data_IF_718758810985
#
_entry.id   IF_718758810985
#
_cell.length_a   1.000
_cell.length_b   1.000
_cell.length_c   1.000
_cell.angle_alpha   90.00
_cell.angle_beta   90.00
_cell.angle_gamma   90.00
#
_symmetry.space_group_name_H-M   'P 1'
#
loop_
_entity.id
_entity.type
_entity.pdbx_description
1 polymer ?
#
# COMPACT_ATOMS: atom_id res chain seq x y z
N UNK A 1 -6.02 -5.49 -26.20
CA UNK A 1 -6.57 -5.14 -24.88
C UNK A 1 -7.48 -6.05 -24.04
N UNK A 2 -8.57 -6.39 -24.40
CA UNK A 2 -9.79 -7.20 -23.79
C UNK A 2 -8.90 -8.34 -23.79
N UNK A 3 -8.69 -9.05 -24.98
CA UNK A 3 -7.83 -10.50 -25.38
C UNK A 3 -6.60 -10.29 -24.29
N UNK A 4 -6.39 -9.76 -23.53
CA UNK A 4 -4.79 -9.82 -22.12
C UNK A 4 -5.62 -9.94 -21.35
N UNK A 5 -6.73 -9.45 -21.07
CA UNK A 5 -7.69 -9.67 -20.01
C UNK A 5 -8.15 -11.23 -19.79
N UNK A 6 -8.34 -11.84 -21.07
CA UNK A 6 -9.19 -13.02 -21.57
C UNK A 6 -8.10 -13.99 -21.05
N UNK A 7 -7.09 -13.78 -21.76
CA UNK A 7 -5.70 -14.85 -21.78
C UNK A 7 -5.09 -15.02 -19.87
N UNK A 8 -5.16 -13.43 -19.56
CA UNK A 8 -4.27 -13.87 -18.67
C UNK A 8 -5.44 -14.38 -17.21
N UNK A 9 -6.92 -14.65 -17.63
CA UNK A 9 -7.62 -15.30 -16.67
C UNK A 9 -8.33 -14.45 -15.58
N UNK A 10 -8.35 -13.33 -16.36
CA UNK A 10 -9.38 -11.94 -15.35
C UNK A 10 -10.46 -11.73 -15.61
N UNK A 11 -10.81 -12.76 -16.31
CA UNK A 11 -11.84 -12.21 -17.46
C UNK A 11 -12.49 -13.43 -18.55
N UNK A 12 -14.05 -13.65 -18.44
CA UNK A 12 -14.18 -14.95 -19.16
C UNK A 12 -14.67 -14.16 -20.02
N UNK A 13 -15.46 -13.62 -20.65
CA UNK A 13 -15.71 -12.51 -21.97
C UNK A 13 -15.32 -11.09 -22.17
N UNK A 14 -15.34 -11.03 -23.16
CA UNK A 14 -15.41 -9.74 -23.69
C UNK A 14 -16.44 -8.77 -23.40
N UNK A 15 -17.62 -8.75 -23.17
CA UNK A 15 -18.32 -8.14 -22.35
C UNK A 15 -18.10 -7.58 -20.91
N UNK A 16 -17.41 -8.01 -20.22
CA UNK A 16 -17.02 -7.89 -18.95
C UNK A 16 -16.35 -6.63 -18.56
N UNK A 17 -15.81 -6.12 -20.00
CA UNK A 17 -15.43 -4.51 -19.90
C UNK A 17 -15.93 -3.90 -20.47
N UNK A 18 -16.76 -3.08 -20.00
CA UNK A 18 -17.28 -2.15 -20.65
C UNK A 18 -16.60 -0.94 -21.31
N UNK A 19 -15.62 -1.45 -22.22
CA UNK A 19 -14.96 -0.72 -22.99
C UNK A 19 -15.85 0.11 -24.04
N UNK A 20 -16.83 1.37 -23.76
CA UNK A 20 -17.39 1.89 -24.88
C UNK A 20 -16.25 2.35 -25.81
N UNK A 21 -15.97 1.76 -26.80
CA UNK A 21 -15.00 1.77 -27.78
C UNK A 21 -15.71 3.48 -28.28
N UNK A 22 -14.62 4.26 -27.92
CA UNK A 22 -14.87 5.64 -28.73
C UNK A 22 -14.50 5.71 -30.07
N UNK A 23 -15.13 4.47 -30.69
CA UNK A 23 -14.63 4.33 -32.18
C UNK A 23 -14.51 5.59 -33.12
N UNK A 24 -15.37 6.65 -32.58
CA UNK A 24 -15.37 8.39 -33.30
C UNK A 24 -14.63 9.40 -32.85
N UNK A 25 -13.90 8.94 -31.75
CA UNK A 25 -12.84 9.91 -31.13
C UNK A 25 -11.54 9.68 -31.84
N UNK A 26 -10.94 11.18 -31.55
CA UNK A 26 -9.44 11.26 -31.94
C UNK A 26 -8.52 10.34 -31.73
N UNK A 27 -7.39 10.00 -32.11
CA UNK A 27 -6.04 9.12 -31.98
C UNK A 27 -5.64 9.24 -30.41
N UNK A 28 -5.77 10.40 -30.55
CA UNK A 28 -5.52 10.75 -29.06
C UNK A 28 -6.45 10.74 -27.94
N UNK A 29 -7.69 10.96 -27.76
CA UNK A 29 -8.39 10.86 -27.27
C UNK A 29 -9.06 9.03 -26.59
N UNK A 30 -8.50 8.29 -28.28
CA UNK A 30 -9.34 7.08 -28.16
C UNK A 30 -7.73 5.98 -26.94
N UNK A 31 -6.02 7.53 -26.99
CA UNK A 31 -5.09 6.54 -26.45
C UNK A 31 -5.44 7.10 -24.76
N UNK A 32 -5.91 8.18 -24.56
CA UNK A 32 -5.74 8.65 -23.34
C UNK A 32 -7.28 7.54 -23.13
N UNK A 33 -8.01 7.20 -23.30
CA UNK A 33 -8.50 5.89 -22.73
C UNK A 33 -8.50 4.58 -22.44
N UNK A 34 -7.69 4.45 -23.59
CA UNK A 34 -7.00 3.49 -23.33
C UNK A 34 -5.96 3.23 -22.04
N UNK A 35 -5.03 4.24 -21.98
CA UNK A 35 -3.95 4.02 -21.06
C UNK A 35 -4.55 3.37 -19.28
N UNK A 36 -5.82 4.03 -19.13
CA UNK A 36 -6.12 3.79 -17.68
C UNK A 36 -6.65 2.06 -17.79
N UNK A 37 -6.88 1.19 -18.82
CA UNK A 37 -7.23 -0.09 -19.04
C UNK A 37 -5.92 -0.94 -18.77
N UNK A 38 -4.52 -0.27 -19.36
CA UNK A 38 -3.65 -0.38 -19.47
C UNK A 38 -2.56 -0.63 -18.25
N UNK A 39 -2.59 0.53 -17.49
CA UNK A 39 -2.25 0.52 -15.74
C UNK A 39 -3.10 -0.18 -14.92
N UNK A 40 -4.66 -0.71 -15.38
CA UNK A 40 -5.61 -1.31 -14.42
C UNK A 40 -4.34 -3.06 -14.93
N UNK A 41 -4.25 -3.27 -15.58
CA UNK A 41 -4.00 -4.37 -16.73
C UNK A 41 -2.64 -4.78 -15.92
N UNK A 42 -2.00 -3.69 -15.81
CA UNK A 42 -0.44 -4.07 -15.06
C UNK A 42 -0.22 -4.48 -14.12
N UNK A 43 -1.21 -3.42 -12.95
CA UNK A 43 -1.50 -3.71 -11.63
C UNK A 43 -2.41 -5.20 -11.57
N UNK A 44 -3.13 -5.79 -12.11
CA UNK A 44 -4.01 -6.47 -11.77
C UNK A 44 -2.78 -7.88 -12.28
N UNK A 45 -1.83 -8.06 -13.46
CA UNK A 45 -0.89 -8.78 -13.71
C UNK A 45 0.54 -9.01 -12.20
N UNK A 46 0.42 -7.40 -11.82
CA UNK A 46 1.79 -7.69 -11.08
C UNK A 46 1.12 -8.59 -9.35
N UNK A 47 -0.04 -8.19 -9.06
CA UNK A 47 -0.97 -8.60 -8.12
C UNK A 47 -1.00 -10.04 -8.17
N UNK A 48 -1.31 -10.98 -8.80
CA UNK A 48 -1.68 -12.13 -9.52
C UNK A 48 0.06 -13.00 -9.31
N UNK A 49 1.22 -12.20 -9.40
CA UNK A 49 2.16 -12.56 -9.26
C UNK A 49 2.36 -13.11 -7.75
N UNK A 50 1.64 -12.44 -6.82
CA UNK A 50 2.34 -12.44 -5.40
C UNK A 50 0.64 -12.97 -4.60
N UNK A 51 -0.33 -12.91 -5.56
CA UNK A 51 -1.94 -13.57 -4.55
C UNK A 51 -2.52 -15.19 -5.54
N UNK A 52 -2.61 -16.06 -4.83
CA UNK A 52 -3.43 -16.40 -5.38
C UNK A 52 -5.07 -16.34 -5.44
N UNK A 53 -5.56 -16.19 -5.98
CA UNK A 53 -6.84 -15.52 -5.84
C UNK A 53 -7.52 -16.65 -6.34
N UNK A 54 -8.89 -17.08 -5.65
CA UNK A 54 -10.05 -17.75 -6.77
C UNK A 54 -10.24 -16.78 -7.31
N UNK A 55 -10.77 -17.45 -8.86
CA UNK A 55 -11.49 -16.98 -10.19
C UNK A 55 -12.34 -15.76 -9.64
N UNK A 56 -13.73 -15.77 -9.03
CA UNK A 56 -14.70 -14.99 -8.65
C UNK A 56 -14.13 -13.61 -7.90
N UNK A 57 -13.26 -14.10 -6.60
CA UNK A 57 -12.05 -12.84 -6.36
C UNK A 57 -11.42 -12.28 -7.03
N UNK A 58 -10.58 -12.85 -8.26
CA UNK A 58 -9.59 -12.02 -8.92
C UNK A 58 -11.02 -11.08 -10.20
N UNK A 59 -12.06 -11.79 -10.62
CA UNK A 59 -12.78 -10.79 -10.96
C UNK A 59 -13.30 -9.84 -10.69
N UNK A 60 -13.86 -10.03 -9.45
CA UNK A 60 -14.16 -8.65 -8.79
C UNK A 60 -13.09 -7.88 -8.43
N UNK A 61 -11.97 -7.86 -8.48
CA UNK A 61 -10.85 -7.39 -7.88
C UNK A 61 -10.51 -6.70 -9.53
N UNK A 62 -10.63 -7.30 -10.35
CA UNK A 62 -10.18 -6.84 -11.57
C UNK A 62 -10.91 -5.97 -11.99
N UNK A 63 -12.39 -5.94 -12.14
CA UNK A 63 -13.47 -5.00 -12.23
C UNK A 63 -12.75 -3.60 -11.13
N UNK A 64 -12.88 -3.30 -9.73
CA UNK A 64 -12.52 -2.76 -8.88
C UNK A 64 -11.14 -2.05 -9.62
N UNK A 65 -10.04 -2.55 -9.78
CA UNK A 65 -8.92 -2.10 -10.22
C UNK A 65 -9.32 -1.00 -11.71
N UNK A 66 -9.96 -1.66 -12.48
CA UNK A 66 -10.68 -0.71 -13.57
C UNK A 66 -11.54 0.35 -13.24
N UNK A 67 -12.37 -0.04 -12.33
CA UNK A 67 -13.24 1.16 -12.08
C UNK A 67 -12.59 2.29 -11.06
N UNK A 68 -11.12 2.13 -10.14
CA UNK A 68 -10.41 3.01 -9.88
C UNK A 68 -9.85 3.84 -10.97
N UNK A 69 -9.17 2.85 -11.43
CA UNK A 69 -7.98 3.69 -12.78
C UNK A 69 -9.21 4.88 -13.61
N UNK A 70 -10.15 4.17 -13.96
CA UNK A 70 -11.36 4.89 -14.99
C UNK A 70 -11.70 5.94 -14.27
N UNK A 71 -11.87 6.17 -13.51
CA UNK A 71 -12.72 6.70 -12.51
C UNK A 71 -12.49 8.57 -12.76
N UNK A 72 -10.69 8.73 -13.05
CA UNK A 72 -10.35 10.04 -13.25
C UNK A 72 -9.75 9.92 -14.46
N UNK A 73 -9.30 10.96 -15.59
CA UNK A 73 -8.01 10.73 -15.97
C UNK A 73 -6.74 10.96 -15.51
N UNK A 74 -6.00 10.23 -15.91
CA UNK A 74 -4.49 10.51 -15.60
C UNK A 74 -4.10 11.05 -15.99
N UNK A 75 -3.33 12.63 -15.17
CA UNK A 75 -2.17 13.45 -15.35
C UNK A 75 -0.81 12.89 -15.45
N UNK A 76 -1.50 12.39 -13.83
CA UNK A 76 0.05 11.78 -13.47
C UNK A 76 0.03 10.27 -12.67
N UNK A 77 0.76 9.31 -13.22
CA UNK A 77 0.94 8.17 -12.87
C UNK A 77 0.92 7.55 -11.18
N UNK A 78 1.79 8.69 -11.17
CA UNK A 78 2.41 8.74 -9.66
C UNK A 78 1.30 8.57 -8.53
N UNK A 79 0.39 9.14 -8.51
CA UNK A 79 -0.78 9.66 -7.71
C UNK A 79 -1.89 8.50 -7.69
N UNK A 80 -1.99 7.72 -8.53
CA UNK A 80 -3.15 6.65 -8.66
C UNK A 80 -2.35 5.39 -7.84
N UNK A 81 -3.21 5.40 -6.68
CA UNK A 81 -3.24 4.13 -6.20
C UNK A 81 -4.22 3.38 -5.88
N UNK A 82 -4.33 1.76 -6.13
CA UNK A 82 -4.82 1.04 -5.71
C UNK A 82 -4.72 0.36 -4.39
N UNK A 83 -5.44 0.38 -3.68
CA UNK A 83 -5.54 -0.72 -1.72
C UNK A 83 -6.81 -1.29 -1.93
N UNK A 84 -6.69 -2.53 -1.18
CA UNK A 84 -7.49 -4.00 -1.18
C UNK A 84 -7.26 -4.80 -0.02
N UNK A 85 -7.65 -5.20 1.00
CA UNK A 85 -7.88 -6.35 1.66
C UNK A 85 -7.91 -7.49 1.48
N UNK A 86 -6.39 -8.62 1.29
CA UNK A 86 -6.62 -9.78 0.64
C UNK A 86 -6.94 -10.61 1.53
N UNK A 87 -7.45 -11.43 2.47
CA UNK A 87 -6.92 -12.14 2.77
C UNK A 87 -5.69 -13.69 3.05
N UNK A 88 -4.65 -13.42 4.06
CA UNK A 88 -3.83 -14.11 4.25
C UNK A 88 -3.35 -15.06 3.53
N UNK A 89 -4.69 -15.88 3.71
CA UNK A 89 -5.22 -17.29 3.08
C UNK A 89 -4.36 -17.30 1.30
N UNK A 90 -4.32 -16.57 0.81
CA UNK A 90 -4.45 -15.93 -0.37
C UNK A 90 -2.89 -15.39 -1.19
N UNK A 91 -2.36 -14.90 -0.07
CA UNK A 91 -0.77 -14.34 -0.16
C UNK A 91 -0.03 -15.71 -0.67
N UNK A 92 0.68 -15.60 -1.44
CA UNK A 92 2.28 -16.39 -1.50
C UNK A 92 3.05 -16.29 -0.92
N UNK A 93 3.53 -18.00 -0.46
CA UNK A 93 5.11 -17.69 0.31
C UNK A 93 6.02 -16.92 0.38
N UNK A 94 6.15 -16.50 -1.22
CA UNK A 94 7.65 -15.92 -1.38
C UNK A 94 7.10 -14.51 -0.92
N UNK A 95 6.00 -14.01 -0.49
CA UNK A 95 5.82 -12.48 -0.20
C UNK A 95 6.20 -12.36 1.28
N UNK A 96 6.02 -13.66 1.88
CA UNK A 96 5.75 -13.62 3.17
C UNK A 96 7.32 -13.84 3.94
N UNK A 97 7.95 -14.43 2.72
CA UNK A 97 9.41 -14.53 3.26
C UNK A 97 10.36 -13.30 3.19
N UNK A 98 9.72 -12.13 2.16
CA UNK A 98 10.71 -10.76 2.43
C UNK A 98 10.31 -10.13 3.46
N UNK A 99 10.78 -9.76 4.00
CA UNK A 99 10.87 -8.53 5.25
C UNK A 99 9.76 -7.31 4.87
N UNK A 100 9.21 -7.09 6.04
CA UNK A 100 8.37 -5.78 5.55
C UNK A 100 9.25 -4.74 5.30
N UNK A 101 8.70 -3.58 4.32
CA UNK A 101 9.25 -2.59 4.23
C UNK A 101 9.28 -1.59 5.40
N UNK A 102 7.85 -1.67 5.80
CA UNK A 102 6.91 -0.92 7.06
C UNK A 102 6.61 -2.26 7.95
N UNK A 103 6.92 -1.99 9.15
CA UNK A 103 6.51 -2.56 10.47
C UNK A 103 5.67 -1.34 11.33
N UNK A 104 4.25 -1.43 11.72
CA UNK A 104 3.59 -1.01 12.64
C UNK A 104 3.24 -1.41 14.09
N UNK A 105 3.38 -1.04 15.28
CA UNK A 105 2.73 -1.60 16.15
C UNK A 105 1.69 -0.30 16.91
N UNK A 106 0.78 -0.85 17.21
CA UNK A 106 -0.51 0.50 17.82
C UNK A 106 -0.75 -0.13 19.54
N UNK A 107 -0.25 0.70 19.85
CA UNK A 107 -0.84 0.21 21.73
C UNK A 107 -2.12 1.39 22.00
N UNK A 108 -3.25 0.66 21.89
CA UNK A 108 -4.24 1.93 22.61
C UNK A 108 -4.87 1.18 24.13
N UNK A 109 -4.57 2.05 24.96
CA UNK A 109 -5.25 2.54 26.52
C UNK A 109 -6.42 2.63 26.50
N UNK A 110 -7.12 2.04 26.50
CA UNK A 110 -8.87 2.10 26.99
C UNK A 110 -8.95 2.33 28.70
N UNK A 111 -9.89 3.38 29.19
CA UNK A 111 -10.58 3.29 30.53
C UNK A 111 -12.56 2.94 29.81
N UNK A 112 -12.75 2.31 30.14
CA UNK A 112 -14.13 2.23 29.75
C UNK A 112 -14.08 1.73 28.06
N UNK A 113 -15.29 2.77 27.91
CA UNK A 113 -14.92 2.94 26.41
C UNK A 113 -14.35 4.10 25.78
N UNK A 114 -13.76 4.59 26.83
CA UNK A 114 -12.86 5.76 26.10
C UNK A 114 -11.55 5.51 25.86
N UNK A 115 -10.94 6.20 24.84
CA UNK A 115 -9.68 5.96 24.55
C UNK A 115 -8.89 7.23 25.13
N UNK A 116 -8.08 6.82 26.74
CA UNK A 116 -6.94 7.67 26.97
C UNK A 116 -5.64 7.99 26.80
N UNK A 117 -5.06 6.99 26.13
CA UNK A 117 -3.59 7.09 25.46
C UNK A 117 -3.35 6.17 24.60
N UNK A 118 -2.79 6.61 22.95
CA UNK A 118 -2.34 5.85 22.35
C UNK A 118 -0.98 6.10 21.78
N UNK A 119 -0.05 4.95 21.47
CA UNK A 119 1.40 4.63 21.23
C UNK A 119 1.19 3.95 19.91
N UNK A 120 1.87 5.00 18.67
CA UNK A 120 2.12 4.07 17.71
C UNK A 120 3.76 4.31 17.21
N UNK A 121 4.14 2.47 17.41
CA UNK A 121 5.71 2.71 16.56
C UNK A 121 5.76 2.00 15.64
N UNK A 122 6.60 3.02 14.79
CA UNK A 122 6.65 2.66 13.46
C UNK A 122 7.85 2.03 13.28
N UNK A 123 8.41 1.53 12.31
CA UNK A 123 9.82 0.20 11.55
C UNK A 123 9.57 0.75 10.15
N UNK A 124 10.72 1.22 9.86
CA UNK A 124 10.79 1.48 8.28
C UNK A 124 11.93 1.93 8.07
N UNK A 125 12.57 0.75 6.94
CA UNK A 125 13.83 1.49 6.48
C UNK A 125 13.69 2.32 5.73
N UNK A 126 12.71 3.11 4.83
CA UNK A 126 12.75 4.89 4.39
C UNK A 126 12.20 5.27 5.23
N UNK A 127 13.13 6.43 5.66
CA UNK A 127 12.24 7.20 6.65
C UNK A 127 11.41 8.48 5.81
N UNK A 128 10.10 8.34 6.19
CA UNK A 128 8.95 9.24 5.36
C UNK A 128 9.32 10.18 5.50
N UNK A 129 9.57 10.59 6.70
CA UNK A 129 10.25 11.73 7.92
C UNK A 129 11.03 12.52 6.62
N UNK A 130 10.92 13.82 5.75
CA UNK A 130 12.04 13.79 5.22
C UNK A 130 12.94 14.98 5.60
N UNK A 131 12.56 15.56 6.45
CA UNK A 131 13.03 16.69 7.78
C UNK A 131 13.86 16.08 8.87
N UNK A 132 14.12 15.18 8.86
CA UNK A 132 14.73 13.91 9.88
C UNK A 132 16.19 13.38 8.88
N UNK A 133 15.78 13.47 7.56
CA UNK A 133 16.81 12.65 6.73
C UNK A 133 17.94 13.70 7.07
N UNK A 134 19.33 12.88 7.34
CA UNK A 134 20.66 13.89 7.83
C UNK A 134 20.86 14.06 9.31
N UNK A 135 20.01 13.78 10.03
CA UNK A 135 20.08 14.10 11.05
C UNK A 135 20.51 13.36 11.94
N UNK A 136 20.84 11.78 11.66
CA UNK A 136 20.83 10.63 12.32
C UNK A 136 22.69 10.77 13.02
N UNK A 137 23.09 11.43 13.81
CA UNK A 137 24.21 11.61 14.13
C UNK A 137 25.41 10.19 14.51
N UNK A 138 26.23 9.65 13.94
CA UNK A 138 26.95 8.69 14.14
C UNK A 138 26.75 8.86 15.61
N UNK A 139 26.57 7.93 16.09
CA UNK A 139 27.27 7.58 18.02
C UNK A 139 28.93 7.31 17.15
N UNK A 140 29.24 7.84 17.18
CA UNK A 140 31.29 8.11 17.32
C UNK A 140 31.55 7.30 18.73
N UNK A 141 31.04 5.88 19.05
CA UNK A 141 31.63 5.33 19.86
C UNK A 141 33.36 4.93 19.79
N UNK A 142 34.22 5.74 20.37
CA UNK A 142 35.53 5.24 20.26
C UNK A 142 35.82 4.23 21.15
N UNK A 143 35.30 3.13 20.17
CA UNK A 143 35.85 1.63 20.53
C UNK A 143 36.17 1.04 19.14
N UNK A 144 37.70 0.89 18.83
CA UNK A 144 38.13 0.45 17.10
C UNK A 144 37.54 -0.83 17.34
N UNK A 145 37.00 -0.96 16.41
CA UNK A 145 36.70 -2.74 15.49
C UNK A 145 36.01 -2.74 14.76
N UNK A 146 36.71 -3.01 13.71
CA UNK A 146 36.21 -2.80 11.98
C UNK A 146 34.91 -3.78 12.06
N UNK A 147 33.17 -3.38 12.11
CA UNK A 147 32.68 -3.56 11.11
C UNK A 147 31.95 -2.51 10.10
N UNK A 148 32.01 -2.25 9.34
CA UNK A 148 31.11 -1.64 8.66
C UNK A 148 29.82 -2.23 8.54
N UNK A 149 29.30 -1.73 9.32
CA UNK A 149 28.12 -2.04 9.60
C UNK A 149 26.72 -1.45 8.31
N UNK A 150 26.24 -2.48 7.57
CA UNK A 150 26.40 -2.03 6.45
C UNK A 150 24.56 -1.21 6.36
N UNK A 151 24.83 0.04 6.79
CA UNK A 151 23.88 0.83 6.86
C UNK A 151 22.82 1.22 6.32
N UNK A 152 22.43 0.26 4.93
CA UNK A 152 21.32 -0.27 4.20
C UNK A 152 20.30 -1.14 4.55
N UNK A 153 20.57 -1.94 5.87
CA UNK A 153 19.84 -2.32 6.75
C UNK A 153 19.56 -1.85 8.17
N UNK A 154 19.46 -1.24 8.61
CA UNK A 154 19.20 -0.49 9.78
C UNK A 154 17.52 -0.01 9.75
N UNK A 155 16.88 -0.45 10.46
CA UNK A 155 15.18 0.32 11.02
C UNK A 155 15.46 1.39 11.39
N UNK A 156 14.47 2.41 10.77
CA UNK A 156 14.62 3.70 11.82
C UNK A 156 13.37 3.69 12.49
N UNK A 157 12.98 3.40 13.62
CA UNK A 157 12.09 3.38 14.79
C UNK A 157 10.98 4.62 14.85
N UNK A 158 10.51 5.18 14.71
CA UNK A 158 9.39 6.42 14.98
C UNK A 158 8.46 6.25 16.28
N UNK A 159 8.18 6.21 17.00
CA UNK A 159 7.44 6.69 18.21
C UNK A 159 6.53 8.18 18.38
N UNK A 160 5.23 7.90 17.90
CA UNK A 160 4.18 8.88 18.40
C UNK A 160 3.14 8.40 19.36
N UNK A 161 2.88 9.08 20.56
CA UNK A 161 2.68 8.96 21.69
C UNK A 161 1.09 10.02 22.12
N UNK A 162 -0.31 9.70 21.91
CA UNK A 162 -0.93 10.73 22.36
C UNK A 162 -1.69 10.22 23.20
N UNK A 163 -2.22 11.29 24.64
CA UNK A 163 -3.20 11.48 25.69
C UNK A 163 -3.99 12.41 25.46
N UNK A 164 -5.25 11.69 25.30
CA UNK A 164 -6.67 12.31 25.93
C UNK A 164 -7.13 12.57 27.39
N UNK A 165 -6.76 12.72 28.22
CA UNK A 165 -6.81 12.96 29.48
C UNK A 165 -8.05 14.40 29.16
N UNK A 166 -9.41 13.76 29.96
CA UNK A 166 -10.14 14.64 30.30
C UNK A 166 -10.02 14.88 32.13
N UNK A 167 -10.67 16.15 32.57
CA UNK A 167 -10.77 16.78 33.78
C UNK A 167 -11.16 15.06 34.97
N UNK A 168 -12.57 14.42 34.49
CA UNK A 168 -12.53 13.22 35.20
C UNK A 168 -11.62 11.94 35.49
N UNK A 169 -10.33 12.06 34.49
CA UNK A 169 -9.48 10.88 34.41
C UNK A 169 -8.01 11.52 35.21
N UNK A 170 -7.93 12.96 35.49
CA UNK A 170 -7.19 13.04 36.58
C UNK A 170 -7.54 13.46 37.88
N UNK A 171 -8.87 12.95 38.20
CA UNK A 171 -9.16 12.75 39.56
C UNK A 171 -9.14 11.78 39.95
N UNK A 172 -8.75 10.36 39.29
CA UNK A 172 -8.50 9.06 40.20
C UNK A 172 -7.22 9.21 40.21
N UNK A 173 -6.46 9.89 40.52
CA UNK A 173 -4.61 9.34 40.79
C UNK A 173 -4.40 10.23 41.85
N UNK A 174 -5.66 11.12 43.00
CA UNK A 174 -5.25 11.09 43.76
C UNK A 174 -5.57 10.40 44.88
#
# INVERSE_FOLDING_TARGET
>A
MVQAYVTAGFMTNDTDLDLKPQLNAGPEERARALLPLHLALQTMLEMKRHLDLPAHVLTTMTRSVINKYCSFPITDITKVFYETAVPLIHVQSDLLQKLPDLWTNETVYLHGNSVVAATLAHFTRDPQLRFLEGKVVPRDEESGENEEYDKREAFLCTYTTSSYLNAEDLEGWR
#
